data_IF_019008177435
#
_entry.id   IF_019008177435
#
_cell.length_a   1.000
_cell.length_b   1.000
_cell.length_c   1.000
_cell.angle_alpha   90.00
_cell.angle_beta   90.00
_cell.angle_gamma   90.00
#
_symmetry.space_group_name_H-M   'P 1'
#
loop_
_entity.id
_entity.type
_entity.pdbx_description
1 polymer ?
#
# COMPACT_ATOMS: atom_id res chain seq x y z
N UNK A 1 -32.40 -4.56 -5.87
CA UNK A 1 -32.06 -3.27 -5.93
C UNK A 1 -30.55 -3.25 -6.84
N UNK A 2 -29.64 -2.25 -6.82
CA UNK A 2 -28.70 -1.95 -8.05
C UNK A 2 -27.72 -2.32 -7.23
N UNK A 3 -26.94 -2.91 -7.24
CA UNK A 3 -25.28 -2.71 -6.22
C UNK A 3 -25.02 -1.35 -6.26
N UNK A 4 -24.72 -0.60 -4.49
CA UNK A 4 -24.25 0.58 -4.97
C UNK A 4 -23.09 0.65 -5.05
N UNK A 5 -22.62 2.01 -6.26
CA UNK A 5 -21.45 2.56 -6.55
C UNK A 5 -20.80 2.74 -5.70
N UNK A 6 -19.22 2.43 -5.44
CA UNK A 6 -18.38 3.48 -4.18
C UNK A 6 -17.08 4.04 -4.93
N UNK A 7 -17.60 5.06 -4.18
CA UNK A 7 -16.59 6.63 -4.63
C UNK A 7 -15.68 6.35 -3.68
N UNK A 8 -14.32 7.30 -3.49
CA UNK A 8 -13.66 7.26 -2.62
C UNK A 8 -13.76 9.05 -2.57
N UNK A 9 -13.93 9.35 -1.32
CA UNK A 9 -14.02 10.85 -0.70
C UNK A 9 -13.28 11.09 0.31
N UNK A 10 -12.32 10.81 0.68
CA UNK A 10 -10.64 11.22 1.54
C UNK A 10 -9.77 10.07 1.42
N UNK A 11 -8.09 11.11 1.50
CA UNK A 11 -7.49 10.40 1.21
C UNK A 11 -6.67 11.16 2.55
N UNK A 12 -5.44 9.80 2.44
CA UNK A 12 -4.58 10.02 4.31
C UNK A 12 -3.78 9.57 3.95
N UNK A 13 -1.86 9.87 3.74
CA UNK A 13 -1.34 8.70 4.40
C UNK A 13 -0.12 9.09 4.99
N UNK A 14 1.04 8.58 5.32
CA UNK A 14 2.57 9.03 5.95
C UNK A 14 3.51 8.01 4.88
N UNK A 15 4.36 8.52 4.59
CA UNK A 15 5.26 7.86 3.90
C UNK A 15 6.98 8.22 4.20
N UNK A 16 7.75 7.38 3.30
CA UNK A 16 9.21 7.93 3.45
C UNK A 16 9.52 9.17 2.80
N UNK A 17 8.71 9.56 1.92
CA UNK A 17 8.82 11.00 1.25
C UNK A 17 7.56 12.15 1.40
N UNK A 18 6.87 11.81 2.13
CA UNK A 18 6.22 12.77 2.88
C UNK A 18 5.20 12.50 4.11
N UNK A 19 4.92 13.65 4.95
CA UNK A 19 4.33 13.11 6.44
C UNK A 19 2.59 13.14 6.26
N UNK A 20 2.63 13.57 5.21
CA UNK A 20 0.67 13.73 4.59
C UNK A 20 0.83 13.23 2.82
N UNK A 21 -0.74 13.17 2.40
CA UNK A 21 -1.21 13.08 0.76
C UNK A 21 -0.26 14.30 0.19
N UNK A 22 -0.15 15.52 0.55
CA UNK A 22 0.03 16.55 -0.49
C UNK A 22 1.98 16.41 -0.62
N UNK A 23 2.62 16.47 0.68
CA UNK A 23 3.57 16.16 0.44
C UNK A 23 4.36 15.17 -0.16
N UNK A 24 3.93 13.64 0.11
CA UNK A 24 3.79 12.69 -0.42
C UNK A 24 3.76 12.62 -2.09
N UNK A 25 2.84 13.16 -2.45
CA UNK A 25 2.65 13.03 -3.70
C UNK A 25 2.95 14.19 -4.44
N UNK A 26 3.70 15.10 -4.11
CA UNK A 26 4.55 16.14 -4.56
C UNK A 26 5.96 15.95 -5.20
N UNK A 27 6.41 15.31 -3.95
CA UNK A 27 7.59 14.34 -3.73
C UNK A 27 7.97 13.18 -4.71
N UNK A 28 6.89 12.22 -4.82
CA UNK A 28 6.44 11.24 -6.15
C UNK A 28 6.27 12.18 -7.56
N UNK A 29 5.82 12.94 -7.75
CA UNK A 29 5.90 13.63 -8.96
C UNK A 29 7.19 14.50 -9.73
N UNK A 30 7.89 14.72 -8.45
CA UNK A 30 9.36 15.10 -8.50
C UNK A 30 10.49 14.25 -8.72
N UNK A 31 9.68 12.51 -8.53
CA UNK A 31 11.03 11.29 -8.50
C UNK A 31 11.56 11.31 -7.47
N UNK A 32 11.48 11.89 -6.30
CA UNK A 32 12.61 12.03 -5.20
C UNK A 32 12.39 11.06 -3.91
N UNK A 33 13.51 10.29 -4.04
CA UNK A 33 13.92 9.21 -3.29
C UNK A 33 13.49 8.93 -1.78
N UNK A 34 12.76 8.04 -1.20
CA UNK A 34 12.94 7.97 0.67
C UNK A 34 13.49 7.59 1.39
N UNK A 35 14.27 6.58 0.48
CA UNK A 35 15.66 5.88 0.97
C UNK A 35 16.65 6.12 1.15
N UNK A 36 16.65 5.76 2.60
CA UNK A 36 18.27 6.70 3.22
C UNK A 36 18.71 5.26 4.10
N UNK A 37 20.30 5.76 4.33
CA UNK A 37 20.56 4.59 5.75
C UNK A 37 19.21 4.71 7.09
N UNK A 38 20.08 3.39 7.19
CA UNK A 38 19.10 3.21 8.81
C UNK A 38 20.64 3.94 9.70
N UNK A 39 20.17 4.52 10.86
CA UNK A 39 21.02 5.27 12.08
C UNK A 39 20.25 4.57 13.08
N UNK A 40 21.05 2.87 13.30
CA UNK A 40 21.09 2.56 14.30
C UNK A 40 22.28 1.15 14.26
N UNK A 41 22.47 1.01 15.74
CA UNK A 41 23.82 0.20 16.00
C UNK A 41 23.30 -1.38 15.64
N UNK A 42 22.26 -1.81 15.83
CA UNK A 42 21.76 -3.32 15.31
C UNK A 42 21.70 -3.51 13.74
N UNK A 43 22.26 -2.55 13.05
CA UNK A 43 22.08 -2.59 11.29
C UNK A 43 23.79 -2.52 10.89
N UNK A 44 24.89 -2.22 11.54
CA UNK A 44 26.14 -2.34 11.55
C UNK A 44 26.47 -3.63 10.70
N UNK A 45 26.45 -5.10 10.68
CA UNK A 45 26.69 -5.82 10.38
C UNK A 45 25.55 -6.80 9.76
N UNK A 46 24.19 -5.95 9.27
CA UNK A 46 23.34 -6.37 8.46
C UNK A 46 23.86 -6.22 6.61
N UNK A 47 23.32 -7.18 5.79
CA UNK A 47 24.12 -6.92 4.50
C UNK A 47 23.37 -5.54 3.62
N UNK A 48 22.02 -5.41 4.21
CA UNK A 48 21.34 -4.28 3.85
C UNK A 48 21.16 -3.65 5.07
N UNK A 49 21.70 -2.09 4.65
CA UNK A 49 21.51 -1.05 5.74
C UNK A 49 20.63 0.23 5.22
N UNK A 50 19.55 -0.07 4.78
CA UNK A 50 19.02 1.24 4.03
C UNK A 50 17.27 0.56 3.49
N UNK A 51 16.55 1.86 3.78
CA UNK A 51 15.60 1.52 3.96
C UNK A 51 14.71 3.33 4.24
N UNK A 52 13.34 2.57 3.33
CA UNK A 52 12.75 3.71 3.56
C UNK A 52 11.74 4.18 4.85
N UNK A 53 12.11 5.22 5.62
CA UNK A 53 11.94 5.54 6.83
C UNK A 53 10.84 6.45 7.21
N UNK A 54 9.54 6.72 7.83
CA UNK A 54 8.75 7.65 7.90
C UNK A 54 9.78 9.03 7.77
N UNK A 55 9.23 9.91 7.02
CA UNK A 55 9.69 11.45 6.38
C UNK A 55 9.48 12.27 8.00
N UNK A 56 8.77 11.77 8.33
CA UNK A 56 7.83 12.99 9.13
C UNK A 56 7.81 11.45 10.92
N UNK A 57 9.01 11.60 12.13
CA UNK A 57 8.67 10.74 13.11
C UNK A 57 7.35 10.90 13.88
N UNK A 58 5.92 9.75 13.60
CA UNK A 58 4.85 9.89 14.72
C UNK A 58 4.80 10.93 16.12
N UNK A 59 6.19 11.03 17.05
CA UNK A 59 6.10 11.63 17.96
C UNK A 59 6.17 13.01 17.79
N UNK A 60 6.11 13.59 16.12
CA UNK A 60 6.08 15.19 16.22
C UNK A 60 4.45 15.72 15.95
N UNK A 61 3.63 14.51 15.57
CA UNK A 61 2.04 14.86 15.09
C UNK A 61 1.08 14.21 16.46
N UNK A 62 1.82 13.07 17.06
CA UNK A 62 1.06 12.18 18.33
C UNK A 62 1.23 12.38 19.52
N UNK A 63 0.12 12.59 20.47
CA UNK A 63 0.56 13.04 21.64
C UNK A 63 1.55 12.16 22.32
N UNK A 64 2.33 12.37 23.64
CA UNK A 64 3.25 11.01 24.56
C UNK A 64 2.13 10.41 24.71
N UNK A 65 1.04 10.33 25.19
CA UNK A 65 0.18 9.05 25.36
C UNK A 65 -0.20 8.30 24.46
N UNK A 66 -0.48 8.59 23.15
CA UNK A 66 -0.36 7.89 22.09
C UNK A 66 0.64 6.52 21.89
N UNK A 67 1.44 7.74 21.58
CA UNK A 67 2.87 7.13 20.81
C UNK A 67 3.41 6.28 22.04
N UNK A 68 2.81 5.93 23.34
CA UNK A 68 3.35 5.01 24.66
C UNK A 68 2.39 3.74 24.40
N UNK A 69 1.51 4.04 24.15
CA UNK A 69 0.40 2.96 24.19
C UNK A 69 -0.05 2.36 22.59
N UNK A 70 0.67 3.15 22.14
CA UNK A 70 0.08 2.83 19.70
C UNK A 70 1.74 1.93 19.45
N UNK A 71 1.34 0.64 19.09
CA UNK A 71 2.56 0.40 18.00
C UNK A 71 2.85 1.12 16.86
N UNK A 72 4.32 1.01 16.56
CA UNK A 72 4.66 1.97 15.70
C UNK A 72 3.64 1.88 14.28
N UNK A 73 3.35 1.20 13.79
CA UNK A 73 2.32 0.79 12.62
C UNK A 73 1.15 1.07 12.88
N UNK A 74 0.57 1.50 13.93
CA UNK A 74 -1.02 1.68 14.55
C UNK A 74 -0.63 3.09 14.57
N UNK A 75 0.30 3.87 14.98
CA UNK A 75 0.53 5.12 15.30
C UNK A 75 0.88 5.84 13.35
N UNK A 76 1.23 4.94 13.06
CA UNK A 76 0.71 5.68 11.23
C UNK A 76 -0.21 5.27 10.53
N UNK A 77 -0.86 4.63 11.40
CA UNK A 77 -2.42 4.52 10.72
C UNK A 77 -3.16 5.39 11.09
N UNK A 78 -3.19 5.25 12.52
CA UNK A 78 -3.57 7.18 13.37
C UNK A 78 -3.47 8.68 12.73
N UNK A 79 -2.40 8.79 12.37
CA UNK A 79 -2.32 9.94 11.17
C UNK A 79 -2.80 9.95 10.03
N UNK A 80 -2.89 8.64 9.19
CA UNK A 80 -3.09 8.67 7.76
C UNK A 80 -4.58 8.54 8.22
N UNK A 81 -5.08 7.53 8.86
CA UNK A 81 -6.78 7.84 9.53
C UNK A 81 -7.49 9.32 9.49
N UNK A 82 -6.73 9.96 10.38
CA UNK A 82 -7.29 11.13 10.87
C UNK A 82 -7.13 12.54 9.87
N UNK A 83 -5.94 12.55 8.37
CA UNK A 83 -5.72 13.25 7.71
C UNK A 83 -7.42 12.71 6.55
N UNK A 84 -7.46 11.31 6.29
CA UNK A 84 -8.64 10.67 5.45
C UNK A 84 -9.82 11.14 6.14
N UNK A 85 -10.23 11.70 6.96
CA UNK A 85 -11.53 11.27 7.80
C UNK A 85 -11.67 13.10 7.75
N UNK A 86 -10.56 13.90 7.92
CA UNK A 86 -10.99 15.39 8.00
C UNK A 86 -11.10 15.58 6.50
N UNK A 87 -10.07 15.17 5.22
CA UNK A 87 -10.41 15.42 3.71
C UNK A 87 -11.37 15.13 3.10
N UNK A 88 -12.04 13.47 3.70
CA UNK A 88 -13.46 13.57 3.72
C UNK A 88 -14.52 14.27 3.98
N UNK A 89 -14.34 15.88 5.26
CA UNK A 89 -15.08 16.49 5.45
C UNK A 89 -15.83 15.74 6.91
N UNK A 90 -15.44 14.68 7.73
CA UNK A 90 -15.66 14.19 8.73
C UNK A 90 -17.60 13.72 8.44
N UNK A 91 -17.57 12.93 7.39
CA UNK A 91 -19.55 12.43 7.34
C UNK A 91 -20.10 12.26 8.31
N UNK A 92 -20.83 12.80 8.61
CA UNK A 92 -21.70 12.72 9.44
C UNK A 92 -22.98 11.08 8.98
N UNK A 93 -22.49 9.52 9.56
CA UNK A 93 -22.87 8.63 9.47
C UNK A 93 -23.25 8.09 10.59
N UNK A 94 -24.37 6.70 10.56
CA UNK A 94 -24.60 6.40 12.02
C UNK A 94 -23.55 5.31 12.65
N UNK A 95 -23.31 5.11 13.42
CA UNK A 95 -21.89 4.29 13.60
C UNK A 95 -22.65 3.27 13.26
N UNK A 96 -23.09 2.44 12.84
CA UNK A 96 -23.90 1.23 12.70
C UNK A 96 -24.05 1.03 11.38
N UNK A 97 -23.38 1.99 10.62
CA UNK A 97 -23.27 2.64 9.36
C UNK A 97 -22.03 2.89 8.59
N UNK A 98 -21.11 2.79 9.98
CA UNK A 98 -19.70 3.38 9.43
C UNK A 98 -18.65 2.31 9.57
N UNK A 99 -17.39 1.78 9.13
CA UNK A 99 -16.92 0.63 9.25
C UNK A 99 -15.15 1.00 9.21
N UNK A 100 -14.42 -0.06 9.67
CA UNK A 100 -12.94 0.43 9.77
C UNK A 100 -12.42 -1.41 9.10
N UNK A 101 -11.55 -1.26 8.01
CA UNK A 101 -10.95 -2.40 7.34
C UNK A 101 -9.57 -2.06 6.76
N UNK A 102 -8.20 -2.23 7.76
CA UNK A 102 -6.95 -1.93 7.58
C UNK A 102 -6.44 -3.46 7.80
N UNK A 103 -5.58 -3.21 6.43
CA UNK A 103 -4.27 -4.53 6.27
C UNK A 103 -3.11 -4.23 7.39
N UNK A 104 -2.46 -5.24 7.75
CA UNK A 104 -1.03 -5.48 7.96
C UNK A 104 -0.52 -6.49 7.90
N UNK A 105 1.02 -7.06 7.36
CA UNK A 105 1.22 -8.12 6.87
C UNK A 105 2.09 -8.78 8.13
N UNK A 106 2.51 -7.91 8.95
CA UNK A 106 3.42 -8.45 10.44
C UNK A 106 3.03 -8.27 11.14
N UNK A 107 1.89 -6.99 11.59
CA UNK A 107 1.54 -5.82 12.80
C UNK A 107 3.13 -5.44 13.73
N UNK A 108 2.65 -5.93 15.13
CA UNK A 108 3.45 -5.44 16.09
C UNK A 108 4.49 -5.64 16.23
N UNK A 109 5.37 -6.26 15.44
CA UNK A 109 6.86 -7.10 15.84
C UNK A 109 7.48 -6.40 16.67
N UNK A 110 8.47 -4.74 16.23
CA UNK A 110 8.49 -3.89 17.41
C UNK A 110 8.39 -3.80 18.60
N UNK A 111 6.64 -3.84 18.43
CA UNK A 111 6.42 -3.99 20.38
C UNK A 111 6.88 -5.16 21.00
N UNK A 112 7.12 -6.23 20.38
CA UNK A 112 6.96 -7.25 20.37
C UNK A 112 8.41 -7.52 21.05
N UNK A 113 9.40 -7.19 20.55
CA UNK A 113 10.53 -7.60 20.41
C UNK A 113 11.03 -6.17 21.95
N UNK A 114 10.36 -5.29 21.97
CA UNK A 114 10.82 -4.23 23.12
C UNK A 114 10.55 -4.62 24.38
N UNK A 115 9.23 -5.62 24.41
CA UNK A 115 8.43 -6.24 25.45
C UNK A 115 9.06 -7.10 25.89
N UNK A 116 9.84 -7.99 24.85
CA UNK A 116 10.86 -9.27 24.83
C UNK A 116 11.99 -9.28 25.68
N UNK A 117 12.71 -8.02 25.53
CA UNK A 117 13.71 -7.57 26.38
C UNK A 117 13.56 -7.00 27.29
N UNK A 118 12.56 -6.24 27.95
CA UNK A 118 11.98 -5.59 28.61
C UNK A 118 12.17 -6.95 29.86
N UNK A 119 11.16 -8.22 29.38
CA UNK A 119 10.84 -9.03 30.06
C UNK A 119 12.48 -9.96 30.81
N UNK A 120 13.18 -10.12 29.48
CA UNK A 120 14.41 -10.62 29.77
C UNK A 120 15.68 -10.03 31.34
N UNK A 121 15.50 -8.45 31.14
CA UNK A 121 16.22 -7.49 31.74
C UNK A 121 15.69 -6.86 33.14
N UNK A 122 14.37 -6.91 32.89
CA UNK A 122 13.45 -6.36 33.99
C UNK A 122 12.41 -7.23 34.63
N UNK A 123 12.24 -8.31 34.66
CA UNK A 123 11.03 -9.15 34.69
C UNK A 123 9.73 -8.51 34.33
N UNK A 124 8.66 -9.55 34.36
CA UNK A 124 7.17 -9.59 33.95
C UNK A 124 6.49 -8.37 34.26
N UNK A 125 6.82 -7.45 35.65
CA UNK A 125 6.11 -6.51 36.10
C UNK A 125 6.63 -5.15 35.04
N UNK A 126 7.45 -5.29 34.80
CA UNK A 126 7.59 -4.10 33.62
C UNK A 126 7.39 -4.08 32.19
N UNK A 127 6.52 -5.33 31.72
CA UNK A 127 6.10 -5.45 30.63
C UNK A 127 4.88 -4.56 30.38
N UNK A 128 4.59 -3.26 29.19
CA UNK A 128 3.98 -3.01 28.50
C UNK A 128 2.73 -3.77 29.20
N UNK A 129 1.36 -3.05 29.73
CA UNK A 129 0.45 -3.69 29.62
C UNK A 129 -0.39 -3.34 28.74
N UNK A 130 -0.02 -2.51 27.76
CA UNK A 130 -0.79 -2.58 26.24
C UNK A 130 -0.05 -3.08 25.39
N UNK A 131 1.04 -4.05 25.83
CA UNK A 131 2.05 -4.65 24.87
C UNK A 131 1.06 -5.80 24.06
N UNK A 132 -0.11 -6.33 24.40
CA UNK A 132 -0.89 -7.15 24.01
C UNK A 132 -1.46 -6.80 22.61
N UNK A 133 -2.25 -5.34 22.72
CA UNK A 133 -2.95 -4.92 22.27
C UNK A 133 -1.65 -3.76 21.04
N UNK A 134 -1.17 -3.53 21.28
CA UNK A 134 0.20 -3.42 20.45
C UNK A 134 0.51 -4.31 19.06
N UNK A 135 0.64 -5.69 19.35
CA UNK A 135 1.35 -6.44 18.96
C UNK A 135 0.02 -7.43 17.69
N UNK A 136 -1.66 -7.05 18.27
CA UNK A 136 -2.36 -7.80 17.35
C UNK A 136 -2.41 -7.20 15.93
N UNK A 137 -2.17 -8.01 15.19
CA UNK A 137 -2.52 -7.59 14.03
C UNK A 137 -3.64 -6.44 13.48
N UNK A 138 -4.79 -7.23 14.13
CA UNK A 138 -5.73 -6.49 14.02
C UNK A 138 -5.81 -4.73 14.50
N UNK A 139 -4.84 -4.84 15.59
CA UNK A 139 -4.65 -3.36 16.11
C UNK A 139 -4.66 -2.04 15.27
N UNK A 140 -3.97 -1.68 14.18
CA UNK A 140 -4.38 -1.07 13.24
C UNK A 140 -6.23 -0.59 13.00
N UNK A 141 -6.84 -1.44 12.60
CA UNK A 141 -7.62 -1.11 12.33
C UNK A 141 -8.81 -0.87 13.89
N UNK A 142 -8.41 -1.50 14.85
CA UNK A 142 -9.08 -0.93 16.08
C UNK A 142 -9.19 0.31 16.86
N UNK A 143 -7.67 0.64 16.61
CA UNK A 143 -7.80 1.99 17.28
C UNK A 143 -8.18 2.82 16.12
N UNK A 144 -7.98 2.71 15.12
CA UNK A 144 -8.86 4.06 14.09
C UNK A 144 -10.19 3.46 13.93
N UNK A 145 -11.13 2.11 13.99
CA UNK A 145 -12.39 2.10 14.48
C UNK A 145 -12.90 2.46 15.77
N UNK A 146 -12.26 2.61 16.78
CA UNK A 146 -12.43 3.29 18.03
C UNK A 146 -12.59 4.52 18.20
N UNK A 147 -11.59 5.22 17.33
CA UNK A 147 -11.70 6.93 17.43
C UNK A 147 -12.67 7.00 16.28
N UNK A 148 -13.36 6.80 15.60
CA UNK A 148 -14.15 7.42 14.24
C UNK A 148 -15.78 6.56 14.85
N UNK A 149 -15.52 5.55 16.00
CA UNK A 149 -16.92 5.24 16.73
C UNK A 149 -17.24 4.33 15.24
N UNK A 150 -16.99 3.28 14.75
CA UNK A 150 -17.11 2.34 13.59
C UNK A 150 -18.01 1.41 14.73
N UNK A 151 -18.99 1.31 14.00
CA UNK A 151 -19.73 -0.21 14.63
C UNK A 151 -20.18 -0.89 13.57
N UNK A 152 -20.36 -0.39 11.99
CA UNK A 152 -20.50 -1.69 11.39
C UNK A 152 -19.95 -2.81 10.92
N UNK A 153 -18.46 -2.82 11.48
CA UNK A 153 -17.69 -3.96 11.50
C UNK A 153 -16.11 -3.44 11.55
N UNK A 154 -15.24 -4.17 12.35
CA UNK A 154 -13.46 -3.69 12.45
C UNK A 154 -12.80 -4.93 11.74
N UNK A 155 -11.99 -4.96 10.72
CA UNK A 155 -11.41 -6.06 10.19
C UNK A 155 -10.52 -5.41 9.74
N UNK A 156 -9.25 -6.70 9.97
CA UNK A 156 -7.79 -6.69 9.48
C UNK A 156 -7.37 -7.88 8.85
N UNK A 157 -7.73 -7.95 7.35
CA UNK A 157 -6.85 -8.86 6.50
C UNK A 157 -5.23 -9.03 6.79
N UNK A 158 -4.87 -10.52 6.70
CA UNK A 158 -3.99 -10.37 6.49
C UNK A 158 -3.06 -11.40 5.33
N UNK A 159 -2.55 -10.48 4.21
CA UNK A 159 -2.73 -11.07 3.07
C UNK A 159 -0.19 -10.62 2.25
N UNK A 160 -0.45 -10.44 3.35
CA UNK A 160 1.28 -10.25 3.31
C UNK A 160 1.34 -8.97 2.69
N UNK A 161 2.14 -8.18 1.62
CA UNK A 161 2.20 -7.26 0.93
C UNK A 161 1.03 -6.74 0.17
N UNK A 162 -0.17 -7.55 0.23
CA UNK A 162 -0.96 -7.47 -0.29
C UNK A 162 -2.10 -6.84 0.67
N UNK A 163 -1.81 -7.06 1.78
CA UNK A 163 -2.44 -6.51 2.88
C UNK A 163 -3.76 -5.55 3.05
N UNK A 164 -2.95 -4.29 2.35
CA UNK A 164 -3.69 -2.87 2.00
C UNK A 164 -4.69 -2.74 1.17
N UNK A 165 -4.24 -3.73 0.05
CA UNK A 165 -5.27 -4.03 -1.39
C UNK A 165 -6.63 -4.53 -0.64
N UNK A 166 -6.02 -5.89 -0.75
CA UNK A 166 -7.19 -6.36 0.17
C UNK A 166 -8.27 -5.53 1.33
N UNK A 167 -7.81 -5.25 1.86
CA UNK A 167 -8.41 -4.54 2.93
C UNK A 167 -9.14 -3.33 2.28
N UNK A 168 -8.73 -2.61 1.25
CA UNK A 168 -9.74 -1.72 0.55
C UNK A 168 -10.65 -2.56 -0.25
N UNK A 169 -10.68 -4.03 -0.88
CA UNK A 169 -11.83 -4.78 -1.71
C UNK A 169 -12.42 -5.42 -0.36
N UNK A 170 -12.16 -5.61 0.44
CA UNK A 170 -13.23 -5.75 1.85
C UNK A 170 -14.06 -4.77 2.07
N UNK A 171 -13.65 -3.48 2.40
CA UNK A 171 -14.24 -2.29 2.82
C UNK A 171 -15.37 -2.33 1.43
N UNK A 172 -14.98 -1.75 0.28
CA UNK A 172 -16.13 -1.38 -0.93
C UNK A 172 -16.74 -2.73 -0.98
N UNK A 173 -16.72 -4.37 -1.10
CA UNK A 173 -17.50 -5.26 -0.25
C UNK A 173 -18.30 -5.06 0.81
N UNK A 174 -18.18 -4.53 2.09
CA UNK A 174 -19.17 -4.57 2.87
C UNK A 174 -20.41 -3.22 2.82
N UNK A 175 -19.79 -2.00 1.38
CA UNK A 175 -20.77 -0.84 0.88
C UNK A 175 -21.60 -1.79 -0.32
N UNK A 176 -20.99 -2.99 -1.06
CA UNK A 176 -22.16 -3.01 -1.93
C UNK A 176 -22.98 -3.93 -1.36
N UNK A 177 -22.98 -4.79 -0.36
CA UNK A 177 -23.47 -5.84 0.51
C UNK A 177 -24.32 -4.89 1.46
N UNK A 178 -24.33 -3.30 1.44
CA UNK A 178 -25.18 -2.61 2.24
C UNK A 178 -24.93 -3.04 3.74
N UNK A 179 -23.92 -3.11 3.97
CA UNK A 179 -23.47 -3.53 5.69
C UNK A 179 -22.65 -2.11 6.36
N UNK A 180 -22.28 -1.68 5.22
CA UNK A 180 -21.87 0.15 5.58
C UNK A 180 -21.77 1.32 4.45
N UNK A 181 -22.17 2.52 4.83
CA UNK A 181 -22.44 3.34 3.78
C UNK A 181 -21.21 4.10 3.99
N UNK A 182 -20.21 4.37 5.08
CA UNK A 182 -18.43 4.91 5.12
C UNK A 182 -18.32 4.14 5.46
N UNK A 183 -16.49 3.57 5.20
CA UNK A 183 -15.95 2.55 5.36
C UNK A 183 -14.42 3.58 5.53
N UNK A 184 -13.68 3.20 6.29
CA UNK A 184 -11.98 3.75 6.19
C UNK A 184 -11.47 2.64 6.26
N UNK A 185 -10.82 2.44 5.44
CA UNK A 185 -9.42 1.48 4.89
C UNK A 185 -8.66 1.69 4.26
N UNK A 186 -7.54 0.96 3.94
CA UNK A 186 -6.29 0.61 3.50
C UNK A 186 -5.18 -0.19 4.29
N UNK A 187 -4.29 0.20 4.64
CA UNK A 187 -3.17 -0.70 5.43
C UNK A 187 -1.82 0.17 5.44
N UNK A 188 -0.89 -0.42 6.91
CA UNK A 188 0.33 -0.13 7.52
C UNK A 188 0.89 -1.17 7.49
N UNK A 189 2.07 -0.27 7.51
CA UNK A 189 3.03 -1.67 8.40
C UNK A 189 4.50 -0.50 8.56
N UNK A 190 5.04 -0.96 9.86
CA UNK A 190 6.31 -0.35 10.41
C UNK A 190 6.96 -1.50 11.03
N UNK A 191 8.18 -2.08 10.33
CA UNK A 191 8.91 -3.20 10.88
C UNK A 191 10.10 -3.36 10.75
N UNK A 192 10.47 -1.92 10.27
CA UNK A 192 11.86 -1.74 10.38
C UNK A 192 13.10 -2.14 11.50
N UNK A 193 13.43 -2.82 11.92
CA UNK A 193 14.23 -3.72 13.24
C UNK A 193 15.27 -4.73 12.67
N UNK A 194 15.54 -5.14 13.73
CA UNK A 194 16.89 -6.01 13.44
C UNK A 194 16.57 -7.16 12.58
N UNK A 195 15.47 -7.63 13.71
CA UNK A 195 14.95 -9.31 12.92
C UNK A 195 14.68 -9.52 11.60
N UNK A 196 13.68 -8.80 11.14
CA UNK A 196 13.12 -8.46 10.13
C UNK A 196 13.91 -8.24 8.94
N UNK A 197 14.90 -7.19 9.14
CA UNK A 197 16.17 -7.47 8.44
C UNK A 197 16.88 -8.51 7.63
N UNK A 198 17.21 -9.10 8.93
CA UNK A 198 18.01 -9.72 8.96
C UNK A 198 17.15 -11.17 8.35
N UNK A 199 15.98 -11.38 8.57
CA UNK A 199 14.98 -12.93 7.66
C UNK A 199 15.15 -12.44 6.47
N UNK A 200 14.95 -10.98 6.06
CA UNK A 200 14.78 -10.64 4.43
C UNK A 200 16.17 -10.59 3.92
N UNK A 201 17.07 -10.33 4.54
CA UNK A 201 18.65 -10.48 4.31
C UNK A 201 18.89 -12.22 3.94
N UNK A 202 18.59 -12.92 5.17
CA UNK A 202 18.57 -14.35 4.84
C UNK A 202 18.08 -15.09 3.38
N UNK A 203 16.75 -14.78 2.95
CA UNK A 203 16.38 -14.94 1.88
C UNK A 203 16.96 -14.31 0.77
N UNK A 204 18.01 -13.18 0.93
CA UNK A 204 18.33 -12.23 -0.03
C UNK A 204 17.39 -11.85 -0.81
N UNK A 205 16.72 -11.51 -0.36
CA UNK A 205 15.63 -10.54 -1.02
C UNK A 205 15.44 -8.99 -0.85
N UNK A 206 16.21 -8.84 -0.03
CA UNK A 206 16.54 -7.33 -0.05
C UNK A 206 18.08 -6.57 -0.63
N UNK A 207 18.13 -5.76 -1.16
CA UNK A 207 18.90 -4.69 -1.90
C UNK A 207 19.94 -4.37 -0.68
N UNK A 208 21.42 -4.88 -1.41
CA UNK A 208 22.70 -4.22 -0.80
C UNK A 208 23.44 -3.34 -1.29
N UNK A 209 22.47 -2.47 -2.01
CA UNK A 209 23.10 -0.77 -2.66
C UNK A 209 23.37 0.21 -1.44
N UNK A 210 23.73 -0.41 -0.52
CA UNK A 210 24.35 0.32 0.71
C UNK A 210 24.81 2.04 1.09
N UNK A 211 25.78 2.39 -0.13
CA UNK A 211 27.04 2.98 -1.01
C UNK A 211 25.71 4.18 -1.87
N UNK A 212 24.37 3.59 -2.26
CA UNK A 212 24.14 4.69 -2.90
C UNK A 212 22.37 4.28 -2.91
N UNK A 213 21.72 4.28 -1.30
CA UNK A 213 20.65 4.24 -1.11
C UNK A 213 19.35 5.19 -1.82
N UNK A 214 19.01 5.98 -2.48
CA UNK A 214 18.61 6.90 -3.03
C UNK A 214 18.13 5.66 -4.93
N UNK A 215 19.46 5.19 -5.35
CA UNK A 215 19.71 4.95 -6.64
C UNK A 215 19.31 2.55 -6.29
N UNK A 216 18.74 2.39 -4.98
CA UNK A 216 18.88 0.88 -4.34
C UNK A 216 17.95 0.62 -5.15
N UNK A 217 16.68 1.06 -4.76
CA UNK A 217 14.96 0.61 -4.97
C UNK A 217 15.11 0.94 -6.80
N UNK A 218 15.16 -0.22 -7.93
CA UNK A 218 15.16 0.25 -8.89
C UNK A 218 14.35 -0.40 -10.07
N UNK A 219 12.91 -0.87 -10.35
CA UNK A 219 11.93 -1.42 -10.71
C UNK A 219 12.25 -1.77 -12.41
N UNK A 220 12.78 -3.00 -12.72
CA UNK A 220 12.61 -3.04 -14.38
C UNK A 220 14.06 -2.94 -14.75
N UNK A 221 14.69 -2.35 -13.84
CA UNK A 221 16.28 -2.27 -14.12
C UNK A 221 17.06 -3.65 -14.44
N UNK A 222 18.21 -3.55 -15.35
CA UNK A 222 19.04 -4.92 -15.19
C UNK A 222 19.62 -4.99 -13.92
N UNK A 223 19.95 -4.04 -13.07
CA UNK A 223 21.08 -4.29 -12.09
C UNK A 223 20.32 -3.70 -10.72
N UNK A 224 19.28 -3.90 -10.85
CA UNK A 224 18.19 -4.66 -9.49
C UNK A 224 18.43 -6.04 -8.89
N UNK A 225 18.92 -5.82 -7.38
CA UNK A 225 19.37 -6.56 -6.88
C UNK A 225 18.67 -7.32 -5.50
N UNK A 226 17.15 -6.63 -5.47
CA UNK A 226 16.26 -6.86 -4.50
C UNK A 226 15.49 -5.64 -3.79
N UNK A 227 14.49 -6.10 -2.99
CA UNK A 227 13.65 -4.76 -2.12
C UNK A 227 14.19 -3.78 -1.25
N UNK A 228 14.09 -2.57 -1.16
CA UNK A 228 14.10 -1.89 -0.10
C UNK A 228 13.22 -1.47 0.85
N UNK A 229 13.28 -2.14 1.97
CA UNK A 229 12.64 -2.56 3.00
C UNK A 229 11.73 -0.71 3.26
N UNK A 230 10.37 -0.49 3.48
CA UNK A 230 9.97 0.73 3.76
C UNK A 230 8.48 0.50 4.73
N UNK A 231 8.75 2.05 5.59
CA UNK A 231 7.07 1.87 7.02
C UNK A 231 6.54 3.23 6.14
N UNK A 232 5.22 2.65 7.08
CA UNK A 232 4.08 3.70 6.47
C UNK A 232 2.82 3.59 6.53
N UNK A 233 2.03 4.46 6.48
CA UNK A 233 0.08 3.79 6.36
C UNK A 233 -0.05 4.61 5.13
N UNK A 234 -1.32 3.70 4.42
CA UNK A 234 -2.57 5.00 3.63
C UNK A 234 -3.73 4.37 4.12
N UNK A 235 -4.55 5.43 3.53
CA UNK A 235 -6.26 5.52 4.35
C UNK A 235 -6.38 5.96 2.92
N UNK A 236 -7.94 5.27 2.70
CA UNK A 236 -8.72 5.85 1.59
C UNK A 236 -10.05 5.78 2.62
N UNK A 237 -11.05 7.04 2.14
CA UNK A 237 -12.37 6.62 2.96
C UNK A 237 -13.45 6.23 1.58
N UNK A 238 -13.84 4.94 1.57
CA UNK A 238 -14.49 4.57 0.90
C UNK A 238 -16.48 5.23 1.16
N UNK A 239 -17.18 5.59 0.47
CA UNK A 239 -18.33 5.78 0.87
C UNK A 239 -19.61 5.12 -0.38
N UNK A 240 -20.66 5.11 -0.59
CA UNK A 240 -21.48 4.45 -1.17
C UNK A 240 -21.79 6.03 -2.09
N UNK A 241 -21.50 6.11 -3.40
CA UNK A 241 -22.36 7.14 -3.90
C UNK A 241 -23.58 7.93 -3.49
N UNK A 242 -24.29 6.89 -2.89
CA UNK A 242 -25.80 7.91 -2.71
C UNK A 242 -25.88 8.79 -1.52
N UNK A 243 -24.81 8.18 -0.71
CA UNK A 243 -24.48 8.71 0.67
C UNK A 243 -23.36 10.24 0.38
N UNK A 244 -22.39 9.98 -0.68
CA UNK A 244 -21.40 11.21 -0.75
C UNK A 244 -21.90 12.34 -1.82
N UNK A 245 -23.45 11.64 -2.12
CA UNK A 245 -23.59 12.73 -3.04
C UNK A 245 -24.55 13.69 -2.04
N UNK A 246 -25.57 12.63 -1.79
CA UNK A 246 -26.36 13.17 -0.71
C UNK A 246 -26.16 14.66 0.40
N UNK A 247 -24.50 14.35 0.53
CA UNK A 247 -23.65 15.09 1.67
C UNK A 247 -22.87 16.49 0.80
N UNK A 248 -22.71 16.24 -0.68
CA UNK A 248 -22.12 17.02 -1.42
C UNK A 248 -20.58 16.56 -1.39
N UNK A 249 -20.41 15.91 -0.89
CA UNK A 249 -19.11 15.75 -1.04
C UNK A 249 -17.90 15.69 -2.08
N UNK A 250 -16.96 15.96 -2.20
CA UNK A 250 -15.84 15.86 -3.34
C UNK A 250 -15.32 14.07 -3.38
N UNK A 251 -15.36 13.74 -5.28
CA UNK A 251 -15.35 12.61 -5.04
C UNK A 251 -13.72 12.53 -5.60
N UNK A 252 -12.83 11.84 -5.20
CA UNK A 252 -11.61 11.78 -6.14
C UNK A 252 -11.55 10.48 -7.31
N UNK A 253 -12.37 9.61 -7.11
CA UNK A 253 -12.51 8.73 -8.10
C UNK A 253 -13.79 7.87 -7.62
N UNK A 254 -13.38 6.62 -8.93
CA UNK A 254 -14.81 5.75 -7.99
C UNK A 254 -13.58 4.44 -7.86
N UNK A 255 -13.94 3.45 -7.36
CA UNK A 255 -13.41 1.75 -6.92
C UNK A 255 -14.50 1.33 -7.55
N UNK A 256 -13.80 0.76 -8.55
CA UNK A 256 -14.43 0.02 -9.74
C UNK A 256 -14.69 -1.31 -9.92
N UNK A 257 -13.72 -1.94 -8.96
CA UNK A 257 -13.86 -3.46 -8.88
C UNK A 257 -12.30 -4.15 -7.89
N UNK A 258 -12.64 -5.33 -7.80
CA UNK A 258 -11.00 -6.05 -7.48
C UNK A 258 -11.45 -7.20 -8.10
N UNK A 259 -9.93 -8.28 -8.44
CA UNK A 259 -9.52 -9.48 -8.30
C UNK A 259 -8.97 -9.81 -7.22
N UNK A 260 -8.76 -11.03 -6.53
CA UNK A 260 -8.04 -11.50 -5.29
C UNK A 260 -8.09 -13.25 -5.67
N UNK A 261 -6.81 -13.91 -6.30
CA UNK A 261 -6.27 -15.07 -6.51
C UNK A 261 -5.10 -15.41 -5.30
N UNK A 262 -4.50 -16.56 -6.36
CA UNK A 262 -3.37 -17.41 -5.74
C UNK A 262 -2.60 -17.53 -6.67
N UNK A 263 -1.66 -17.59 -6.37
CA UNK A 263 -0.70 -18.08 -7.12
C UNK A 263 -0.45 -19.63 -7.53
N UNK A 264 -0.96 -20.45 -5.97
CA UNK A 264 -0.43 -21.86 -5.82
C UNK A 264 0.81 -22.24 -6.21
N UNK A 265 1.95 -21.31 -6.67
CA UNK A 265 3.25 -22.19 -6.81
C UNK A 265 4.05 -22.51 -5.30
N UNK A 266 4.66 -21.11 -4.68
CA UNK A 266 5.64 -21.71 -3.60
C UNK A 266 5.23 -20.54 -2.61
N UNK A 267 5.61 -20.69 -1.42
CA UNK A 267 5.44 -19.29 -0.46
C UNK A 267 6.16 -18.13 -0.67
N UNK A 268 7.29 -18.37 -1.13
CA UNK A 268 8.14 -16.80 -1.33
C UNK A 268 8.26 -16.46 -2.93
N UNK A 269 8.14 -17.47 -3.48
CA UNK A 269 8.58 -16.84 -5.01
C UNK A 269 7.24 -16.65 -5.95
N UNK A 270 6.83 -15.71 -6.98
CA UNK A 270 6.29 -15.46 -7.61
C UNK A 270 6.14 -16.48 -8.53
N UNK A 271 4.81 -16.87 -9.24
CA UNK A 271 4.64 -18.13 -10.58
C UNK A 271 5.47 -17.25 -11.56
N UNK A 272 6.28 -17.84 -12.09
CA UNK A 272 6.86 -17.09 -13.40
C UNK A 272 6.40 -16.66 -14.58
N UNK A 273 5.26 -17.71 -15.06
CA UNK A 273 4.02 -17.41 -15.87
C UNK A 273 3.24 -16.48 -15.42
N UNK A 274 3.30 -15.75 -14.31
CA UNK A 274 2.37 -14.90 -13.80
C UNK A 274 1.07 -15.06 -14.00
N UNK A 275 0.94 -16.51 -13.67
CA UNK A 275 -0.47 -17.03 -13.78
C UNK A 275 -1.90 -16.46 -12.67
N UNK A 276 -1.00 -16.22 -11.68
CA UNK A 276 -1.90 -15.53 -10.46
C UNK A 276 -2.73 -14.34 -10.46
N UNK A 277 -1.52 -13.76 -10.85
CA UNK A 277 -1.36 -11.97 -10.71
C UNK A 277 -1.98 -11.51 -12.34
N UNK A 278 -2.06 -12.31 -13.26
CA UNK A 278 -2.96 -12.13 -14.77
C UNK A 278 -4.27 -12.41 -14.39
N UNK A 279 -5.19 -13.14 -13.72
CA UNK A 279 -6.44 -14.07 -13.00
C UNK A 279 -7.14 -12.53 -12.29
N UNK A 280 -5.83 -12.38 -11.31
CA UNK A 280 -6.16 -11.26 -10.44
C UNK A 280 -6.82 -9.65 -11.45
N UNK A 281 -5.72 -9.30 -11.82
CA UNK A 281 -6.33 -8.39 -12.82
C UNK A 281 -7.26 -8.51 -13.98
N UNK A 282 -7.20 -10.02 -14.62
CA UNK A 282 -8.78 -10.02 -15.68
C UNK A 282 -9.99 -10.28 -14.26
N UNK A 283 -10.05 -9.91 -13.28
CA UNK A 283 -11.45 -10.53 -12.46
C UNK A 283 -11.11 -9.43 -11.71
N UNK A 284 -10.17 -8.50 -11.35
CA UNK A 284 -10.56 -6.69 -10.67
C UNK A 284 -11.36 -6.45 -12.27
N UNK A 285 -10.96 -6.61 -13.49
CA UNK A 285 -11.53 -5.83 -14.62
C UNK A 285 -12.70 -6.33 -14.94
N UNK A 286 -13.77 -7.26 -14.83
CA UNK A 286 -14.24 -8.01 -15.05
C UNK A 286 -15.21 -7.71 -13.95
N UNK A 287 -15.09 -7.57 -12.25
CA UNK A 287 -15.93 -7.31 -11.82
C UNK A 287 -16.37 -5.60 -11.41
N UNK A 288 -15.23 -4.87 -12.15
CA UNK A 288 -15.64 -3.53 -12.66
C UNK A 288 -16.30 -2.96 -13.43
N UNK A 289 -16.46 -3.91 -14.35
CA UNK A 289 -17.03 -4.07 -16.17
C UNK A 289 -16.19 -3.15 -16.79
N UNK A 290 -14.76 -2.83 -16.91
CA UNK A 290 -13.89 -2.11 -17.55
C UNK A 290 -13.35 -2.63 -18.19
N UNK A 291 -13.50 -2.21 -20.01
CA UNK A 291 -12.50 -3.03 -20.97
C UNK A 291 -11.08 -2.65 -20.62
N UNK A 292 -10.15 -3.89 -21.34
CA UNK A 292 -8.77 -3.51 -21.37
C UNK A 292 -8.32 -2.74 -21.99
N UNK A 293 -9.20 -1.88 -22.86
CA UNK A 293 -8.72 -0.74 -23.51
C UNK A 293 -8.91 0.69 -22.50
N UNK A 294 -9.55 0.65 -21.34
CA UNK A 294 -10.30 1.82 -20.80
C UNK A 294 -8.68 2.40 -20.26
N UNK A 295 -7.99 0.98 -19.38
CA UNK A 295 -6.72 0.84 -18.59
C UNK A 295 -5.98 1.32 -19.74
N UNK A 296 -5.22 2.68 -18.36
CA UNK A 296 -4.54 4.05 -19.29
C UNK A 296 -2.81 4.13 -18.42
N UNK A 297 -3.49 2.91 -17.12
CA UNK A 297 -2.45 3.47 -16.32
C UNK A 297 -2.32 1.97 -15.33
N UNK A 298 -1.31 1.67 -15.10
CA UNK A 298 -0.51 0.51 -13.84
C UNK A 298 0.23 1.02 -12.48
N UNK A 299 -0.38 1.34 -11.51
CA UNK A 299 0.57 1.16 -10.52
C UNK A 299 0.81 -0.29 -10.15
N UNK A 300 2.47 -0.69 -10.83
CA UNK A 300 2.47 -2.29 -10.76
C UNK A 300 2.87 -2.48 -8.92
N UNK A 301 3.42 -3.49 -8.91
CA UNK A 301 4.01 -4.09 -7.53
C UNK A 301 5.14 -3.93 -7.41
N UNK A 302 5.82 -4.17 -8.80
CA UNK A 302 7.42 -3.25 -8.76
C UNK A 302 7.98 -3.27 -7.84
N UNK A 303 8.51 -4.76 -7.37
CA UNK A 303 9.50 -4.54 -5.84
C UNK A 303 10.84 -4.41 -6.14
N UNK A 304 11.34 -4.25 -7.39
CA UNK A 304 13.04 -4.09 -7.51
C UNK A 304 13.65 -5.80 -7.54
N UNK A 305 12.77 -6.45 -7.42
CA UNK A 305 13.03 -7.96 -7.40
C UNK A 305 13.39 -8.48 -8.65
N UNK A 306 14.73 -9.51 -9.05
CA UNK A 306 14.70 -10.12 -10.33
C UNK A 306 13.49 -10.64 -11.07
N UNK A 307 12.90 -11.54 -10.34
CA UNK A 307 12.07 -12.51 -10.50
C UNK A 307 10.36 -11.61 -10.60
N UNK A 308 10.81 -11.05 -9.75
CA UNK A 308 9.07 -10.59 -9.28
C UNK A 308 8.45 -9.33 -10.50
N UNK A 309 9.54 -8.95 -10.89
CA UNK A 309 9.32 -7.84 -11.74
C UNK A 309 9.06 -8.47 -13.41
N UNK A 310 9.54 -9.11 -13.31
CA UNK A 310 9.57 -10.06 -15.02
C UNK A 310 8.24 -10.67 -14.74
N UNK A 311 7.80 -11.43 -13.80
CA UNK A 311 6.94 -12.08 -13.44
C UNK A 311 5.27 -11.04 -13.81
N UNK A 312 5.67 -9.83 -13.18
CA UNK A 312 4.33 -9.32 -13.06
C UNK A 312 4.40 -9.00 -14.37
N UNK A 313 5.63 -7.94 -14.97
CA UNK A 313 5.49 -7.78 -16.91
C UNK A 313 5.11 -8.65 -17.83
N UNK A 314 4.85 -10.11 -17.58
CA UNK A 314 3.86 -11.47 -17.96
C UNK A 314 2.49 -11.17 -18.03
N UNK A 315 2.92 -11.11 -16.25
CA UNK A 315 1.16 -10.99 -16.19
C UNK A 315 0.38 -9.57 -16.71
N UNK A 316 0.86 -8.49 -16.45
CA UNK A 316 -0.08 -7.19 -17.22
C UNK A 316 -0.01 -7.72 -18.93
N UNK A 317 0.46 -8.05 -19.38
CA UNK A 317 0.41 -8.62 -20.74
C UNK A 317 -0.28 -9.55 -21.29
N UNK A 318 -0.28 -10.41 -20.27
CA UNK A 318 -1.71 -11.30 -20.42
C UNK A 318 -2.73 -11.45 -20.11
N UNK A 319 -2.94 -10.14 -19.27
CA UNK A 319 -4.02 -9.39 -18.67
C UNK A 319 -4.93 -8.86 -19.75
N UNK A 320 -3.82 -7.72 -20.48
CA UNK A 320 -4.66 -6.42 -20.70
C UNK A 320 -3.64 -6.80 -22.43
N UNK A 321 -3.47 -8.17 -22.69
CA UNK A 321 -3.29 -8.25 -24.19
C UNK A 321 -2.55 -7.45 -25.16
N UNK A 322 -3.47 -7.12 -26.30
CA UNK A 322 -3.03 -5.95 -27.43
C UNK A 322 -3.45 -4.45 -27.00
N UNK A 323 -3.55 -4.59 -25.35
CA UNK A 323 -4.10 -3.00 -25.04
C UNK A 323 -2.80 -2.73 -23.86
N UNK A 324 -1.82 -3.87 -23.77
CA UNK A 324 -0.61 -3.74 -23.20
C UNK A 324 0.10 -2.51 -23.55
N UNK A 325 0.58 -2.45 -24.71
CA UNK A 325 1.26 -1.30 -24.89
C UNK A 325 0.79 0.32 -24.82
N UNK A 326 -0.43 0.17 -24.64
CA UNK A 326 -0.86 1.66 -24.06
C UNK A 326 -1.32 2.11 -22.80
N UNK A 327 -1.19 1.18 -22.01
CA UNK A 327 -1.10 1.31 -20.61
C UNK A 327 -0.18 1.21 -19.78
N UNK A 328 0.27 2.52 -19.04
CA UNK A 328 1.28 3.10 -18.96
C UNK A 328 1.80 2.95 -17.59
N UNK A 329 2.93 2.00 -17.40
CA UNK A 329 3.03 1.26 -15.99
C UNK A 329 4.38 2.16 -15.13
N UNK A 330 3.69 2.10 -14.01
CA UNK A 330 4.33 2.98 -12.56
C UNK A 330 4.73 1.58 -11.36
N UNK A 331 5.99 1.99 -11.35
CA UNK A 331 6.65 1.58 -10.05
C UNK A 331 7.11 2.41 -8.83
N UNK A 332 6.24 2.99 -8.43
CA UNK A 332 6.05 4.05 -6.59
C UNK A 332 7.16 3.46 -6.14
N UNK A 333 7.13 2.17 -5.75
CA UNK A 333 8.10 2.12 -4.50
C UNK A 333 9.51 2.03 -5.36
N UNK A 334 10.04 2.49 -6.35
CA UNK A 334 11.65 2.96 -6.41
C UNK A 334 11.86 4.05 -5.80
N UNK A 335 10.99 4.53 -5.20
CA UNK A 335 10.89 6.00 -4.65
C UNK A 335 10.62 5.54 -3.05
N UNK A 336 9.24 4.96 -2.71
CA UNK A 336 8.90 4.96 -0.90
C UNK A 336 9.70 3.65 -0.71
N UNK A 337 10.25 2.19 -1.24
CA UNK A 337 10.82 1.58 -1.00
C UNK A 337 9.53 0.52 -0.72
N UNK A 338 9.36 -0.76 -0.24
CA UNK A 338 7.84 -2.03 0.06
C UNK A 338 7.61 -1.60 1.30
N UNK A 339 6.62 -0.95 1.31
CA UNK A 339 5.67 -0.80 3.05
C UNK A 339 5.16 -1.79 3.32
N UNK A 340 5.60 -3.19 2.55
CA UNK A 340 4.88 -4.47 2.54
C UNK A 340 3.50 -4.04 2.91
N UNK A 341 2.83 -4.73 4.13
CA UNK A 341 1.08 -4.53 4.03
C UNK A 341 0.74 -2.91 3.81
N UNK A 342 1.14 -2.15 4.00
CA UNK A 342 1.00 -0.75 3.64
C UNK A 342 1.18 -0.19 2.48
N UNK A 343 1.84 -1.23 1.36
CA UNK A 343 2.09 -0.26 0.19
C UNK A 343 0.68 -0.70 -0.76
N UNK A 344 0.19 -1.12 -0.73
CA UNK A 344 -0.95 -1.51 -1.69
C UNK A 344 -2.25 -0.56 -1.25
N UNK A 345 -2.28 0.22 -0.23
CA UNK A 345 -2.99 1.06 0.03
C UNK A 345 -2.26 2.79 0.15
N UNK A 346 -1.06 2.64 0.06
CA UNK A 346 -0.64 4.33 -0.64
C UNK A 346 -0.66 4.19 -1.74
N UNK A 347 -0.28 3.21 -2.76
CA UNK A 347 -0.60 3.27 -4.13
C UNK A 347 -1.48 3.45 -4.68
N UNK A 348 -2.29 2.69 -4.10
CA UNK A 348 -4.03 3.06 -4.21
C UNK A 348 -4.25 4.54 -4.33
N UNK A 349 -3.80 5.31 -2.95
CA UNK A 349 -3.63 6.40 -3.44
C UNK A 349 -3.14 7.30 -4.30
N UNK A 350 -2.07 6.76 -4.89
CA UNK A 350 -1.43 7.22 -5.47
C UNK A 350 -1.78 6.97 -7.32
N UNK A 351 -2.76 6.08 -6.97
CA UNK A 351 -3.72 5.31 -8.70
C UNK A 351 -4.58 6.67 -8.54
N UNK A 352 -5.16 6.91 -7.27
CA UNK A 352 -6.61 7.68 -7.40
C UNK A 352 -5.90 9.20 -8.09
N UNK A 353 -4.85 9.76 -7.15
CA UNK A 353 -4.51 10.95 -7.80
C UNK A 353 -3.82 10.78 -9.36
N UNK A 354 -3.25 10.08 -9.67
CA UNK A 354 -2.71 10.06 -10.93
C UNK A 354 -4.19 9.90 -11.77
N UNK A 355 -5.08 9.13 -11.65
CA UNK A 355 -6.22 9.68 -12.44
C UNK A 355 -7.06 11.32 -12.26
N UNK A 356 -7.43 11.52 -11.40
CA UNK A 356 -7.36 12.73 -11.02
C UNK A 356 -6.59 14.01 -11.60
N UNK A 357 -5.36 13.53 -11.10
CA UNK A 357 -4.11 15.20 -11.61
C UNK A 357 -4.24 14.37 -13.51
N UNK A 358 -4.27 13.66 -14.07
CA UNK A 358 -4.00 12.83 -15.74
C UNK A 358 -2.40 13.31 -15.36
N UNK A 359 -1.49 12.43 -14.71
CA UNK A 359 -0.45 12.79 -14.32
C UNK A 359 0.36 10.86 -13.91
N UNK A 360 0.79 9.99 -14.54
CA UNK A 360 1.42 9.17 -14.11
C UNK A 360 2.66 9.55 -13.17
N UNK A 361 2.88 8.93 -11.81
CA UNK A 361 4.40 9.21 -11.95
C UNK A 361 5.40 8.95 -12.50
N UNK A 362 6.92 8.61 -11.87
CA UNK A 362 7.80 8.25 -12.63
C UNK A 362 8.10 6.98 -12.15
N UNK A 363 8.82 5.74 -12.53
CA UNK A 363 9.53 4.73 -11.98
C UNK A 363 11.45 5.26 -11.81
N UNK A 364 11.62 6.06 -10.87
CA UNK A 364 12.99 6.21 -10.89
C UNK A 364 14.15 5.37 -10.84
N UNK A 365 15.50 5.57 -11.00
CA UNK A 365 16.55 4.93 -11.14
C UNK A 365 15.97 3.33 -12.43
N UNK A 366 15.74 3.77 -13.67
CA UNK A 366 15.48 3.13 -14.89
C UNK A 366 16.33 3.67 -15.56
N UNK A 367 17.86 3.05 -15.78
CA UNK A 367 18.74 3.30 -17.07
C UNK A 367 18.64 2.36 -17.80
N UNK A 368 18.91 1.06 -17.53
CA UNK A 368 18.91 0.07 -18.07
C UNK A 368 17.62 -0.99 -18.26
N UNK A 369 16.64 -0.71 -19.32
CA UNK A 369 15.33 -1.50 -18.98
C UNK A 369 15.82 -3.11 -19.02
N UNK A 370 15.63 -4.21 -18.14
CA UNK A 370 15.63 -5.58 -18.50
C UNK A 370 15.35 -5.96 -19.86
N UNK A 371 16.51 -6.61 -20.76
CA UNK A 371 15.54 -7.23 -22.06
C UNK A 371 14.40 -8.52 -21.92
N UNK A 372 14.17 -8.80 -20.65
CA UNK A 372 13.28 -9.56 -20.78
C UNK A 372 11.82 -9.03 -20.12
N UNK A 373 11.67 -7.69 -19.76
CA UNK A 373 10.42 -6.75 -19.45
C UNK A 373 9.86 -5.82 -21.40
N UNK A 374 8.70 -6.17 -21.32
CA UNK A 374 7.76 -5.72 -22.60
C UNK A 374 7.09 -4.82 -22.11
N UNK A 375 7.03 -4.18 -21.60
CA UNK A 375 5.83 -3.16 -20.58
C UNK A 375 6.02 -1.91 -21.14
N UNK A 376 5.18 -0.80 -21.30
CA UNK A 376 5.64 0.67 -21.02
C UNK A 376 6.04 1.34 -19.72
N UNK A 377 6.77 1.21 -19.39
CA UNK A 377 7.19 2.51 -18.14
C UNK A 377 7.55 3.83 -18.12
N UNK A 378 6.76 4.16 -17.12
CA UNK A 378 7.25 5.99 -16.95
C UNK A 378 8.35 6.14 -16.31
N UNK A 379 9.71 5.72 -17.37
CA UNK A 379 11.01 5.91 -17.07
C UNK A 379 11.47 7.80 -16.91
N UNK A 380 11.61 7.56 -15.12
CA UNK A 380 12.32 8.51 -14.66
C UNK A 380 12.09 9.86 -14.84
N UNK A 381 10.26 9.81 -15.02
CA UNK A 381 9.71 10.95 -15.32
C UNK A 381 8.07 11.20 -15.37
N UNK A 382 7.16 12.04 -14.56
CA UNK A 382 6.00 11.83 -15.46
C UNK A 382 5.87 11.77 -16.45
N UNK A 383 4.31 11.42 -16.61
CA UNK A 383 3.98 11.32 -17.89
C UNK A 383 2.44 11.65 -17.71
N UNK A 384 1.72 12.26 -18.74
CA UNK A 384 0.18 12.82 -18.96
C UNK A 384 -0.34 11.43 -19.06
N UNK A 385 -1.23 11.25 -18.72
CA UNK A 385 -2.57 10.37 -18.95
C UNK A 385 -3.66 10.92 -19.91
N UNK A 386 -4.47 10.55 -20.43
CA UNK A 386 -5.31 11.08 -21.32
C UNK A 386 -6.69 11.82 -20.23
N UNK A 387 -7.11 12.45 -21.16
CA UNK A 387 -8.55 13.08 -21.10
C UNK A 387 -9.91 11.85 -20.77
N UNK A 388 -10.74 12.25 -20.63
CA UNK A 388 -12.04 11.31 -20.45
C UNK A 388 -11.81 10.45 -19.90
N UNK A 389 -13.00 9.39 -19.88
CA UNK A 389 -13.23 8.23 -19.08
C UNK A 389 -11.86 7.01 -18.99
N UNK A 390 -11.35 6.63 -18.15
CA UNK A 390 -10.11 6.09 -17.91
C UNK A 390 -10.16 5.35 -16.55
N UNK A 391 -9.30 4.23 -16.85
CA UNK A 391 -9.54 3.35 -15.97
C UNK A 391 -7.92 3.64 -15.42
N UNK A 392 -7.35 2.91 -14.27
CA UNK A 392 -6.16 2.32 -13.68
C UNK A 392 -5.96 1.26 -12.53
N UNK A 393 -4.84 0.66 -12.67
CA UNK A 393 -5.03 -0.75 -11.63
C UNK A 393 -4.20 -0.70 -11.23
N UNK A 394 -4.28 -0.89 -9.72
CA UNK A 394 -3.01 -1.17 -8.94
C UNK A 394 -2.96 -2.65 -8.60
N UNK A 395 -1.96 -2.92 -8.49
CA UNK A 395 -1.76 -4.21 -8.31
C UNK A 395 -0.42 -4.46 -6.88
N UNK A 396 -1.12 -5.35 -6.11
CA UNK A 396 0.00 -5.88 -5.02
C UNK A 396 -0.08 -7.30 -4.91
N UNK A 397 1.07 -7.60 -5.06
CA UNK A 397 1.14 -9.68 -4.52
C UNK A 397 2.14 -9.53 -3.54
N UNK A 398 1.88 -10.47 -2.46
CA UNK A 398 2.12 -10.94 -1.28
C UNK A 398 2.73 -12.62 -1.23
N UNK A 399 3.72 -12.49 -0.31
CA UNK A 399 4.32 -13.97 0.23
C UNK A 399 3.05 -15.29 0.43
N UNK A 400 2.53 -15.91 -0.20
CA UNK A 400 2.11 -16.86 0.03
C UNK A 400 1.04 -17.17 -1.08
N UNK A 401 1.48 -16.25 -2.33
CA UNK A 401 0.78 -15.96 -3.59
C UNK A 401 -0.26 -15.44 -3.49
N UNK A 402 -0.42 -14.34 -2.71
CA UNK A 402 -1.49 -13.92 -2.57
C UNK A 402 -1.56 -12.43 -3.69
N UNK A 403 -2.38 -13.17 -4.58
CA UNK A 403 -2.47 -11.80 -5.64
C UNK A 403 -3.62 -10.77 -5.58
N UNK A 404 -3.32 -9.89 -5.99
CA UNK A 404 -4.84 -8.44 -5.37
C UNK A 404 -4.31 -7.55 -6.44
N UNK A 405 -5.11 -7.35 -7.73
CA UNK A 405 -5.96 -6.08 -8.51
C UNK A 405 -6.66 -5.09 -8.01
N UNK A 406 -6.96 -4.07 -8.09
CA UNK A 406 -7.66 -2.95 -7.64
C UNK A 406 -7.88 -2.10 -9.22
N UNK A 407 -9.27 -2.13 -9.53
CA UNK A 407 -9.54 -1.05 -10.49
C UNK A 407 -10.24 0.17 -9.85
N UNK A 408 -9.13 1.42 -10.55
CA UNK A 408 -10.09 3.12 -9.97
C UNK A 408 -10.48 3.01 -11.35
N UNK A 409 -11.37 4.13 -10.96
CA UNK A 409 -11.78 5.00 -12.59
C UNK A 409 -11.74 6.44 -12.18
N UNK A 410 -11.88 7.38 -12.74
CA UNK A 410 -11.91 8.95 -13.14
C UNK A 410 -13.11 8.73 -12.51
N UNK A 411 -13.37 10.34 -11.71
CA UNK A 411 -14.91 10.65 -11.28
C UNK A 411 -15.62 11.12 -12.38
#
# INVERSE_FOLDING_TARGET
MSTPEVVVTGVGMTTPVGGDVASSWSAILAGQSGVRPIDAEWIAEQPSRIAGQLAVEPSEVLTKVETRRLDRSQQAAVIAAREAWQDAGAPAVQPERLGAVIGTGIGGVTSLLDAYDTLNERGWSRVSPHMVTMIMPNGPAAVVGLEIGARAGVHSPVSACASGAEAIANAARMIRDGRADVVLTGGTEAVICGITMAGFSAMRALSTRNDDPTAASRPYDTDRDGFVMGEGAGIVVLESREHAEARGASIYGVYGGAGMTSDGHHIAQPDPEGGGAARAMTAALADAGVSTADVHHVNAHATSTPQGDIAEAVAIRRALGSHADQALVTGTKSMTGHLLGGAGAIESIFTILALRDRTAPPTINLENMDPEIHIPVAANSPHELPSGDIAALNNSFGFGGHDVALVFRSA
#
